data_IF_096830032054
#
_entry.id   IF_096830032054
#
_cell.length_a   1.000
_cell.length_b   1.000
_cell.length_c   1.000
_cell.angle_alpha   90.00
_cell.angle_beta   90.00
_cell.angle_gamma   90.00
#
_symmetry.space_group_name_H-M   'P 1'
#
loop_
_entity.id
_entity.type
_entity.pdbx_description
1 polymer ?
#
# COMPACT_ATOMS: atom_id res chain seq x y z
N UNK A 1 -13.67 -11.84 0.76
CA UNK A 1 -13.50 -10.30 0.12
C UNK A 1 -12.28 -9.83 0.00
N UNK A 2 -11.82 -9.26 -0.97
CA UNK A 2 -10.23 -9.32 -1.54
C UNK A 2 -9.61 -7.63 -1.55
N UNK A 3 -8.75 -7.36 -0.78
CA UNK A 3 -7.89 -6.04 -0.47
C UNK A 3 -7.12 -6.35 -1.62
N UNK A 4 -6.99 -5.72 -2.15
CA UNK A 4 -6.09 -5.10 -3.55
C UNK A 4 -5.88 -3.86 -4.13
N UNK A 5 -6.34 -3.07 -3.17
CA UNK A 5 -6.35 -1.84 -3.89
C UNK A 5 -6.71 -0.67 -2.61
N UNK A 6 -5.97 0.71 -2.60
CA UNK A 6 -6.59 2.00 -2.11
C UNK A 6 -7.79 2.28 -2.56
N UNK A 7 -9.26 1.92 -1.92
CA UNK A 7 -10.58 2.33 -1.91
C UNK A 7 -10.42 4.24 -2.61
N UNK A 8 -10.13 4.53 -1.48
CA UNK A 8 -9.82 6.27 -1.66
C UNK A 8 -9.25 7.20 -2.80
N UNK A 9 -7.95 6.23 -3.38
CA UNK A 9 -7.30 6.54 -4.37
C UNK A 9 -7.24 5.62 -5.61
N UNK A 10 -8.82 4.71 -5.57
CA UNK A 10 -8.85 3.78 -6.22
C UNK A 10 -7.11 2.87 -7.31
N UNK A 11 -6.58 2.87 -6.40
CA UNK A 11 -5.12 2.45 -6.96
C UNK A 11 -4.29 0.76 -6.67
N UNK A 12 -4.47 -0.13 -7.20
CA UNK A 12 -4.14 -1.52 -7.01
C UNK A 12 -2.64 -1.16 -6.02
N UNK A 13 -2.76 -2.52 -5.27
CA UNK A 13 -1.20 -2.41 -4.56
C UNK A 13 -0.54 -3.19 -5.41
N UNK A 14 -0.60 -3.73 -6.65
CA UNK A 14 0.47 -4.13 -7.55
C UNK A 14 0.52 -3.03 -8.73
N UNK A 15 0.07 -1.82 -9.12
CA UNK A 15 0.26 -0.43 -9.83
C UNK A 15 1.32 0.50 -8.57
N UNK A 16 1.19 0.38 -7.13
CA UNK A 16 1.74 0.94 -6.08
C UNK A 16 2.72 0.33 -5.96
N UNK A 17 3.03 -0.93 -6.04
CA UNK A 17 4.81 -1.63 -5.63
C UNK A 17 5.62 -1.01 -7.27
N UNK A 18 4.67 -1.47 -8.54
CA UNK A 18 5.77 -1.52 -9.47
C UNK A 18 6.10 0.59 -9.45
N UNK A 19 5.05 1.26 -8.81
CA UNK A 19 6.01 3.01 -8.95
C UNK A 19 6.82 3.02 -7.54
N UNK A 20 6.81 1.98 -6.77
CA UNK A 20 7.76 2.18 -6.09
C UNK A 20 8.77 1.97 -6.21
N UNK A 21 8.97 0.42 -7.01
CA UNK A 21 10.19 -0.08 -7.90
C UNK A 21 11.06 0.94 -8.50
N UNK A 22 9.75 1.06 -9.70
CA UNK A 22 10.34 2.49 -10.56
C UNK A 22 11.04 3.79 -10.08
N UNK A 23 10.81 4.37 -8.66
CA UNK A 23 11.26 5.65 -7.98
C UNK A 23 12.18 4.44 -7.10
N UNK A 24 12.45 3.65 -6.85
CA UNK A 24 13.77 3.12 -5.88
C UNK A 24 13.15 3.83 -3.99
N UNK A 25 11.96 3.16 -3.90
CA UNK A 25 11.16 3.43 -2.66
C UNK A 25 11.01 2.33 -2.01
N UNK A 26 11.74 1.78 -0.60
CA UNK A 26 11.99 0.79 0.27
C UNK A 26 10.74 1.12 1.28
N UNK A 27 10.90 2.09 1.87
CA UNK A 27 9.95 2.61 3.19
C UNK A 27 8.74 3.28 2.99
N UNK A 28 7.95 3.40 3.96
CA UNK A 28 6.28 3.58 3.19
C UNK A 28 6.21 5.24 3.91
N UNK A 29 7.15 5.47 4.27
CA UNK A 29 7.59 7.34 4.06
C UNK A 29 7.25 7.99 2.43
N UNK A 30 8.52 7.04 2.04
CA UNK A 30 9.06 7.36 0.84
C UNK A 30 8.09 7.24 -0.44
N UNK A 31 6.66 6.14 -0.19
CA UNK A 31 6.19 5.50 -0.44
C UNK A 31 5.07 6.78 -0.72
N UNK A 32 4.50 7.37 0.43
CA UNK A 32 3.73 8.49 1.03
C UNK A 32 3.99 9.63 0.21
N UNK A 33 5.33 9.92 -0.17
CA UNK A 33 5.78 10.91 -0.82
C UNK A 33 5.42 10.89 -2.03
N UNK A 34 5.95 9.48 -2.92
CA UNK A 34 6.09 9.26 -4.72
C UNK A 34 4.70 8.81 -4.64
N UNK A 35 3.94 8.52 -3.96
CA UNK A 35 2.61 8.10 -4.59
C UNK A 35 1.06 8.68 -4.08
N UNK A 36 0.18 9.07 -4.34
CA UNK A 36 -0.86 9.52 -3.89
C UNK A 36 -1.87 8.67 -3.31
N UNK A 37 -1.41 7.86 -1.87
CA UNK A 37 -2.01 6.83 -1.24
C UNK A 37 -2.48 6.99 0.03
N UNK A 38 -3.08 6.18 0.70
CA UNK A 38 -3.41 6.52 2.32
C UNK A 38 -3.59 7.99 2.42
N UNK A 39 -3.89 9.08 1.73
CA UNK A 39 -4.10 10.44 1.92
C UNK A 39 -4.97 11.03 3.06
N UNK A 40 -6.54 9.97 2.70
CA UNK A 40 -7.61 10.72 2.82
C UNK A 40 -8.28 9.60 4.41
N UNK A 41 -8.66 7.60 3.54
CA UNK A 41 -9.30 7.47 5.10
C UNK A 41 -7.86 6.05 5.46
N UNK A 42 -6.73 6.32 4.75
CA UNK A 42 -5.66 5.57 5.12
C UNK A 42 -5.55 3.85 5.52
N UNK A 43 -6.79 3.72 5.39
CA UNK A 43 -7.52 2.21 5.41
C UNK A 43 -6.04 1.58 4.82
N UNK A 44 -5.42 1.45 3.92
CA UNK A 44 -4.70 0.82 2.87
C UNK A 44 -2.88 0.56 3.68
N UNK A 45 -2.93 2.04 4.22
CA UNK A 45 -1.38 2.05 5.27
C UNK A 45 -1.29 0.55 5.43
N UNK A 46 -1.88 -0.74 6.48
CA UNK A 46 -0.79 -1.51 7.19
C UNK A 46 -0.47 -2.24 5.63
N UNK A 47 -1.47 -2.80 4.66
CA UNK A 47 -1.42 -3.47 3.45
C UNK A 47 -0.19 -2.74 3.07
N UNK A 48 0.08 -1.71 2.70
CA UNK A 48 1.36 -1.01 2.12
C UNK A 48 2.76 -1.06 2.72
N UNK A 49 2.51 -0.90 4.27
CA UNK A 49 3.25 -1.53 4.51
C UNK A 49 3.87 -2.97 4.70
N UNK A 50 2.55 -4.05 4.61
CA UNK A 50 3.10 -5.63 4.13
C UNK A 50 3.06 -6.13 3.01
N UNK A 51 3.01 -4.52 2.04
CA UNK A 51 3.67 -5.16 0.68
C UNK A 51 4.55 -4.79 0.13
N UNK A 52 5.77 -3.68 1.08
CA UNK A 52 6.96 -3.22 0.94
C UNK A 52 7.75 -4.24 1.76
N UNK A 53 6.80 -5.13 2.72
CA UNK A 53 8.09 -6.32 3.58
C UNK A 53 8.22 -7.15 2.85
N UNK A 54 6.83 -8.14 2.62
CA UNK A 54 6.85 -9.52 1.75
C UNK A 54 6.18 -9.27 0.16
N UNK A 55 6.14 -7.89 -0.49
CA UNK A 55 5.77 -7.64 -1.75
C UNK A 55 4.42 -8.40 -2.07
N UNK A 56 3.75 -9.07 -0.89
CA UNK A 56 2.43 -8.88 -1.42
C UNK A 56 1.45 -8.12 -2.11
N UNK A 57 0.18 -7.95 -2.73
CA UNK A 57 -0.29 -6.57 -3.21
C UNK A 57 -1.62 -7.63 -3.26
N UNK A 58 -1.98 -8.64 -2.75
CA UNK A 58 -3.80 -8.88 -2.76
C UNK A 58 -3.73 -9.67 -1.10
N UNK A 59 -4.68 -9.11 -0.31
CA UNK A 59 -4.97 -9.81 0.77
C UNK A 59 -6.27 -10.10 1.12
N UNK A 60 -6.66 -11.56 1.98
CA UNK A 60 -8.07 -11.87 1.77
C UNK A 60 -8.27 -11.67 3.52
N UNK A 61 -7.74 -10.94 4.34
CA UNK A 61 -8.00 -10.80 5.74
C UNK A 61 -7.82 -9.32 6.12
N UNK A 62 -8.59 -8.65 6.90
CA UNK A 62 -7.84 -7.53 7.51
C UNK A 62 -7.21 -7.22 8.25
N UNK A 63 -5.81 -6.66 8.07
CA UNK A 63 -4.67 -6.16 8.74
C UNK A 63 -4.69 -5.52 9.83
N UNK A 64 -4.83 -5.80 10.72
CA UNK A 64 -5.00 -5.17 12.49
C UNK A 64 -3.98 -4.61 12.84
N UNK A 65 -2.53 -3.55 12.21
CA UNK A 65 -1.67 -3.27 13.03
C UNK A 65 -1.71 -2.62 14.35
N UNK A 66 -1.84 -3.40 15.74
CA UNK A 66 -1.72 -2.67 16.93
C UNK A 66 -0.81 -1.66 16.86
N UNK A 67 -1.10 -0.08 17.01
CA UNK A 67 0.05 0.49 17.21
C UNK A 67 0.33 0.96 18.27
#
# INVERSE_FOLDING_TARGET
MKIDKCICSNITFSEVKEKAMNKNVKDIDGLLEAIEVAKNCKLCLPYLNEMLKTGQTEFSNLILEKQ
#
